data_IF_411785748624
#
_entry.id   IF_411785748624
#
_cell.length_a   1.000
_cell.length_b   1.000
_cell.length_c   1.000
_cell.angle_alpha   90.00
_cell.angle_beta   90.00
_cell.angle_gamma   90.00
#
_symmetry.space_group_name_H-M   'P 1'
#
loop_
_entity.id
_entity.type
_entity.pdbx_description
1 polymer ?
#
# COMPACT_ATOMS: atom_id res chain seq x y z
N UNK A 1 -0.70 6.43 11.48
CA UNK A 1 -0.98 6.07 9.91
C UNK A 1 -2.55 5.76 9.93
N UNK A 2 -2.35 6.69 8.35
CA UNK A 2 -3.99 6.16 7.71
C UNK A 2 -3.47 6.04 6.40
N UNK A 3 -3.95 4.56 5.56
CA UNK A 3 -3.72 4.22 4.28
C UNK A 3 -5.37 5.30 3.92
N UNK A 4 -5.34 5.82 2.69
CA UNK A 4 -5.86 6.39 1.71
C UNK A 4 -7.08 5.35 0.76
N UNK A 5 -8.00 5.82 0.55
CA UNK A 5 -9.33 5.59 -0.20
C UNK A 5 -7.87 5.61 -1.25
N UNK A 6 -7.65 6.91 -1.83
CA UNK A 6 -6.62 7.23 -3.10
C UNK A 6 -5.23 6.38 -2.78
N UNK A 7 -4.91 5.88 -1.98
CA UNK A 7 -3.73 5.09 -1.82
C UNK A 7 -3.98 3.86 -2.70
N UNK A 8 -4.83 3.37 -1.44
CA UNK A 8 -5.58 1.56 -2.33
C UNK A 8 -5.68 1.95 -4.07
N UNK A 9 -6.48 2.82 -4.52
CA UNK A 9 -6.79 3.47 -5.64
C UNK A 9 -5.58 3.34 -6.90
N UNK A 10 -4.34 3.98 -6.18
CA UNK A 10 -3.19 4.12 -6.61
C UNK A 10 -2.23 2.90 -6.68
N UNK A 11 -2.55 2.24 -6.13
CA UNK A 11 -1.90 0.49 -6.21
C UNK A 11 -2.98 0.03 -7.40
N UNK A 12 -4.03 0.20 -6.98
CA UNK A 12 -4.75 -0.97 -8.15
C UNK A 12 -4.42 -0.50 -9.60
N UNK A 13 -4.37 0.78 -9.82
CA UNK A 13 -4.27 1.70 -10.93
C UNK A 13 -2.67 0.96 -11.62
N UNK A 14 -1.66 1.18 -10.22
CA UNK A 14 -0.41 0.83 -11.08
C UNK A 14 -0.18 -0.76 -11.21
N UNK A 15 -0.57 -1.69 -10.45
CA UNK A 15 -0.80 -2.83 -10.60
C UNK A 15 -1.90 -2.86 -11.91
N UNK A 16 -3.06 -2.47 -12.52
CA UNK A 16 -3.36 -2.60 -13.67
C UNK A 16 -2.47 -2.40 -14.74
N UNK A 17 -1.65 -1.38 -15.11
CA UNK A 17 -0.74 -1.49 -15.78
C UNK A 17 0.34 -2.22 -15.79
N UNK A 18 1.52 -2.47 -14.55
CA UNK A 18 2.00 -3.24 -14.34
C UNK A 18 1.52 -5.09 -14.95
N UNK A 19 0.36 -5.20 -14.95
CA UNK A 19 -0.27 -6.72 -15.57
C UNK A 19 -0.28 -6.75 -17.11
N UNK A 20 -0.32 -5.27 -17.76
CA UNK A 20 -0.06 -5.13 -19.30
C UNK A 20 1.03 -4.71 -19.72
N UNK A 21 2.39 -4.56 -18.83
CA UNK A 21 3.37 -4.41 -19.25
C UNK A 21 3.59 -5.13 -20.78
N UNK A 22 4.29 -4.44 -21.51
CA UNK A 22 4.48 -4.29 -23.08
C UNK A 22 3.10 -4.51 -23.88
N UNK A 23 1.61 -4.01 -23.33
CA UNK A 23 0.81 -3.80 -24.13
C UNK A 23 0.81 -1.85 -24.27
N UNK A 24 -0.35 -2.10 -25.85
CA UNK A 24 -0.23 -0.63 -25.52
C UNK A 24 -1.11 0.33 -24.47
N UNK A 25 -0.95 1.60 -24.75
CA UNK A 25 -1.61 2.59 -23.25
C UNK A 25 -2.49 2.30 -23.12
N UNK A 26 -3.43 2.28 -21.92
CA UNK A 26 -4.35 1.88 -21.35
C UNK A 26 -5.42 3.37 -20.99
N UNK A 27 -6.34 3.91 -21.52
CA UNK A 27 -6.98 5.00 -21.16
C UNK A 27 -7.34 5.18 -19.40
N UNK A 28 -7.59 6.11 -18.45
CA UNK A 28 -8.02 6.19 -17.62
C UNK A 28 -9.39 5.59 -17.27
N UNK A 29 -10.46 6.00 -18.37
CA UNK A 29 -11.60 6.00 -18.47
C UNK A 29 -11.41 3.63 -17.98
N UNK A 30 -10.44 3.35 -19.26
CA UNK A 30 -10.70 1.62 -19.33
C UNK A 30 -9.97 1.23 -17.77
N UNK A 31 -8.93 1.61 -17.53
CA UNK A 31 -8.64 1.19 -16.24
C UNK A 31 -9.80 1.45 -14.87
N UNK A 32 -10.31 2.81 -15.10
CA UNK A 32 -11.65 2.78 -14.29
C UNK A 32 -12.85 1.85 -14.20
N UNK A 33 -13.03 1.25 -15.45
CA UNK A 33 -14.14 0.23 -15.95
C UNK A 33 -13.77 -0.88 -16.09
N UNK A 34 -12.24 -1.36 -15.56
CA UNK A 34 -11.60 -2.68 -15.34
C UNK A 34 -11.96 -3.29 -13.93
N UNK A 35 -11.18 -1.98 -13.33
CA UNK A 35 -11.07 -2.15 -11.97
C UNK A 35 -12.15 -1.56 -11.10
N UNK A 36 -13.26 -1.07 -11.99
CA UNK A 36 -14.45 -0.73 -11.25
C UNK A 36 -14.33 0.19 -9.80
N UNK A 37 -13.76 1.28 -10.24
CA UNK A 37 -13.02 2.51 -9.80
C UNK A 37 -13.89 3.69 -10.30
N UNK A 38 -14.47 4.86 -9.36
CA UNK A 38 -14.87 6.33 -10.30
C UNK A 38 -13.82 7.00 -10.85
N UNK A 39 -14.37 6.80 -11.98
CA UNK A 39 -13.57 7.30 -13.24
C UNK A 39 -12.44 8.83 -12.58
N UNK A 40 -13.75 10.00 -12.32
CA UNK A 40 -12.81 10.90 -12.10
C UNK A 40 -11.84 10.66 -10.45
N UNK A 41 -11.54 9.62 -9.71
CA UNK A 41 -10.90 9.41 -9.20
C UNK A 41 -9.21 8.88 -10.00
N UNK A 42 -9.76 7.58 -10.49
CA UNK A 42 -8.57 6.95 -11.80
C UNK A 42 -7.94 8.59 -12.33
N UNK A 43 -8.57 9.56 -13.05
CA UNK A 43 -7.71 10.49 -13.21
C UNK A 43 -6.90 11.21 -13.17
N UNK A 44 -7.23 11.65 -11.31
CA UNK A 44 -6.76 12.68 -10.69
C UNK A 44 -5.69 11.55 -9.67
N UNK A 45 -5.95 10.33 -9.87
CA UNK A 45 -4.46 9.72 -8.97
C UNK A 45 -3.63 9.42 -10.61
N UNK A 46 -4.43 9.17 -12.04
CA UNK A 46 -3.19 8.72 -12.90
C UNK A 46 -2.27 9.95 -12.37
N UNK A 47 -2.65 11.33 -12.92
CA UNK A 47 -2.45 12.69 -12.74
C UNK A 47 -0.88 12.55 -12.01
N UNK A 48 -1.24 12.49 -10.88
CA UNK A 48 -0.57 11.98 -9.17
C UNK A 48 0.35 11.39 -9.58
N UNK A 49 0.39 9.95 -10.24
CA UNK A 49 1.38 9.18 -10.32
C UNK A 49 2.44 9.38 -11.89
N UNK A 50 1.83 10.28 -12.54
CA UNK A 50 2.35 10.80 -13.63
C UNK A 50 3.93 11.75 -12.80
N UNK A 51 3.25 12.63 -12.48
CA UNK A 51 3.99 13.61 -11.83
C UNK A 51 5.09 13.20 -10.79
N UNK A 52 4.88 11.84 -10.32
CA UNK A 52 6.08 11.13 -9.49
C UNK A 52 6.81 10.52 -10.57
N UNK A 53 6.68 10.55 -11.90
CA UNK A 53 7.09 9.56 -12.50
C UNK A 53 7.05 8.13 -12.70
N UNK A 54 5.86 7.60 -11.97
CA UNK A 54 5.61 5.98 -11.79
C UNK A 54 4.64 5.73 -13.29
N UNK A 55 4.59 6.52 -13.84
CA UNK A 55 3.43 6.01 -15.08
C UNK A 55 4.29 7.33 -16.18
N UNK A 56 4.13 7.13 -17.93
CA UNK A 56 3.99 7.62 -18.42
C UNK A 56 2.62 8.06 -19.48
N UNK A 57 2.94 9.06 -19.60
CA UNK A 57 1.45 9.31 -20.56
C UNK A 57 1.53 9.44 -21.62
N UNK A 58 0.73 9.31 -23.24
CA UNK A 58 0.48 9.50 -24.16
C UNK A 58 -0.70 10.16 -24.39
N UNK A 59 -0.64 11.04 -25.52
CA UNK A 59 -1.34 11.48 -25.97
C UNK A 59 -2.55 11.13 -27.57
N UNK A 60 -3.31 11.48 -28.07
CA UNK A 60 -3.90 10.76 -29.25
C UNK A 60 -5.04 9.79 -28.83
N UNK A 61 -5.52 9.65 -30.23
CA UNK A 61 -6.31 8.47 -30.19
C UNK A 61 -6.03 7.26 -29.69
N UNK A 62 -5.04 6.64 -30.01
CA UNK A 62 -4.31 5.35 -29.25
C UNK A 62 -3.64 5.91 -28.18
N UNK A 63 -3.58 7.49 -27.56
CA UNK A 63 -3.04 7.62 -26.34
C UNK A 63 -3.14 6.66 -25.06
N UNK A 64 -3.49 7.27 -23.69
CA UNK A 64 -3.33 6.35 -22.59
C UNK A 64 -2.16 6.65 -21.53
N UNK A 65 -2.18 5.70 -20.23
CA UNK A 65 -1.26 5.76 -19.54
C UNK A 65 -0.40 4.40 -19.47
N UNK A 66 1.01 3.99 -18.99
CA UNK A 66 1.73 2.95 -19.07
C UNK A 66 2.82 3.47 -17.81
N UNK A 67 3.21 2.20 -17.22
CA UNK A 67 4.63 2.37 -16.42
C UNK A 67 5.73 3.09 -16.95
N UNK A 68 6.12 4.19 -16.28
CA UNK A 68 6.92 4.55 -16.68
C UNK A 68 8.35 3.81 -16.82
N UNK A 69 8.36 2.93 -15.71
CA UNK A 69 9.91 2.33 -15.53
C UNK A 69 9.26 0.92 -14.85
N UNK A 70 10.20 0.19 -14.54
CA UNK A 70 10.00 -1.83 -14.53
C UNK A 70 9.26 -1.57 -13.40
N UNK A 71 8.30 -2.76 -13.52
CA UNK A 71 7.78 -2.83 -11.95
C UNK A 71 8.18 -3.52 -11.11
N UNK A 72 9.33 -3.64 -11.58
CA UNK A 72 10.44 -4.36 -10.08
C UNK A 72 11.45 -2.76 -9.52
N UNK A 73 11.17 -1.60 -10.07
CA UNK A 73 11.76 -0.47 -9.88
C UNK A 73 10.88 -0.14 -8.91
N UNK A 74 9.86 -0.22 -8.81
CA UNK A 74 8.43 0.63 -8.39
C UNK A 74 8.08 -0.15 -7.06
N UNK A 75 8.32 0.61 -5.61
CA UNK A 75 7.67 0.17 -4.52
C UNK A 75 6.42 0.66 -3.80
N UNK A 76 6.27 -0.24 -3.15
CA UNK A 76 4.28 0.59 -2.75
C UNK A 76 4.45 1.92 -2.29
N UNK A 77 5.63 2.28 -1.35
CA UNK A 77 5.75 3.27 -0.84
C UNK A 77 6.11 4.57 -1.93
N UNK A 78 6.50 4.19 -3.05
CA UNK A 78 6.57 5.11 -4.30
C UNK A 78 5.18 5.78 -4.89
N UNK A 79 4.31 4.34 -4.87
CA UNK A 79 2.69 4.51 -5.40
C UNK A 79 1.95 5.32 -4.41
N UNK A 80 2.03 4.98 -3.22
CA UNK A 80 1.39 5.25 -1.89
C UNK A 80 1.60 6.59 -1.73
N UNK A 81 2.96 7.24 -1.88
CA UNK A 81 3.34 8.37 -1.53
C UNK A 81 2.64 9.45 -2.50
N UNK A 82 2.93 8.97 -4.12
CA UNK A 82 2.54 9.73 -4.82
C UNK A 82 1.22 10.16 -5.40
N UNK A 83 0.31 8.88 -5.01
CA UNK A 83 -1.44 9.09 -4.49
C UNK A 83 -1.32 9.98 -3.61
N UNK A 84 -0.72 10.16 -2.53
CA UNK A 84 -1.28 11.15 -1.41
C UNK A 84 -0.08 11.53 -0.78
N UNK A 85 -0.48 13.28 -0.13
CA UNK A 85 0.22 13.95 0.51
C UNK A 85 1.04 13.59 1.89
N UNK A 86 0.26 12.53 2.31
CA UNK A 86 0.94 12.33 3.56
C UNK A 86 0.20 10.85 4.23
N UNK A 87 1.35 9.54 4.29
CA UNK A 87 0.44 8.01 4.40
C UNK A 87 0.61 7.76 6.31
N UNK A 88 1.60 8.77 6.92
CA UNK A 88 1.84 8.41 8.02
C UNK A 88 2.23 10.27 8.49
N UNK A 89 0.85 10.45 9.79
CA UNK A 89 1.45 11.98 10.14
C UNK A 89 1.77 11.56 12.24
N UNK A 90 3.08 11.67 11.82
CA UNK A 90 3.47 11.87 13.70
C UNK A 90 2.90 12.42 14.03
N UNK A 91 1.88 12.36 15.00
CA UNK A 91 1.18 13.54 15.39
C UNK A 91 1.94 14.10 16.67
N UNK A 92 3.16 13.94 17.32
CA UNK A 92 4.28 14.73 17.67
C UNK A 92 4.36 16.16 16.79
N UNK A 93 4.41 16.03 15.37
CA UNK A 93 5.15 16.56 14.46
C UNK A 93 3.95 17.92 14.01
N UNK A 94 2.69 16.77 13.65
CA UNK A 94 2.13 17.75 12.72
C UNK A 94 0.80 18.08 13.54
N UNK A 95 0.82 17.22 15.02
CA UNK A 95 0.00 17.99 15.48
C UNK A 95 0.23 17.82 17.06
N UNK A 96 0.62 18.74 17.33
CA UNK A 96 1.32 19.02 18.74
C UNK A 96 0.20 19.61 19.95
N UNK A 97 0.15 18.45 21.09
CA UNK A 97 -0.71 19.01 21.72
C UNK A 97 -0.14 20.66 22.25
N UNK A 98 1.04 20.65 22.33
CA UNK A 98 1.31 22.34 22.67
C UNK A 98 2.49 22.36 22.43
N UNK A 99 3.01 23.58 21.89
CA UNK A 99 4.08 23.51 20.95
C UNK A 99 5.10 23.45 21.90
N UNK A 100 5.69 24.04 23.16
CA UNK A 100 6.61 23.69 23.98
C UNK A 100 6.35 22.23 24.43
N UNK A 101 5.60 21.51 25.24
CA UNK A 101 5.23 20.02 25.51
C UNK A 101 5.61 19.60 23.91
N UNK A 102 6.04 19.54 22.70
CA UNK A 102 6.15 18.89 22.14
C UNK A 102 7.52 19.13 21.45
N UNK A 103 8.18 20.07 21.95
CA UNK A 103 9.45 21.01 21.28
C UNK A 103 10.55 19.52 21.38
N UNK A 104 11.70 19.89 20.46
CA UNK A 104 12.58 18.72 20.41
C UNK A 104 13.32 18.78 21.93
N UNK A 105 13.16 19.67 22.73
CA UNK A 105 13.93 20.18 23.86
C UNK A 105 13.44 19.24 25.27
N UNK A 106 12.18 19.40 24.77
CA UNK A 106 11.43 18.44 25.90
C UNK A 106 11.53 16.52 26.06
N UNK A 107 11.59 16.22 27.44
CA UNK A 107 11.83 15.10 27.24
C UNK A 107 10.68 13.95 27.37
N UNK A 108 9.82 13.52 25.96
CA UNK A 108 9.33 13.22 25.96
C UNK A 108 9.08 11.31 25.25
N UNK A 109 9.09 10.25 26.50
CA UNK A 109 8.87 9.38 26.05
C UNK A 109 7.94 8.31 25.39
N UNK A 110 7.16 9.07 24.61
CA UNK A 110 6.48 8.60 23.67
C UNK A 110 6.85 9.02 22.38
N UNK A 111 7.26 10.13 21.85
CA UNK A 111 7.87 10.29 20.63
C UNK A 111 8.95 9.41 20.16
N UNK A 112 9.94 8.54 20.45
CA UNK A 112 10.50 7.49 20.35
C UNK A 112 9.86 6.07 19.73
N UNK A 113 8.59 5.67 20.37
CA UNK A 113 7.28 4.82 20.01
C UNK A 113 6.78 5.20 18.69
N UNK A 114 6.14 6.79 18.42
CA UNK A 114 6.12 6.97 17.37
C UNK A 114 7.09 6.71 16.09
N UNK A 115 8.54 7.41 16.03
CA UNK A 115 9.27 7.19 14.80
C UNK A 115 9.45 5.72 15.09
N UNK A 116 10.15 5.01 16.07
CA UNK A 116 9.95 3.49 15.78
C UNK A 116 8.56 2.76 14.93
N UNK A 117 7.66 3.22 14.90
CA UNK A 117 6.23 2.62 14.03
C UNK A 117 6.67 3.20 12.79
N UNK A 118 6.76 4.47 12.42
CA UNK A 118 6.68 4.90 11.15
C UNK A 118 7.91 4.44 10.64
N UNK A 119 8.89 4.34 11.15
CA UNK A 119 10.28 3.79 10.62
C UNK A 119 9.79 2.04 10.16
N UNK A 120 9.05 1.53 10.84
CA UNK A 120 8.58 -0.32 11.04
C UNK A 120 7.67 0.16 9.63
N UNK A 121 6.73 0.85 9.40
CA UNK A 121 6.02 1.09 8.48
C UNK A 121 6.58 1.33 7.07
N UNK A 122 7.26 1.95 6.96
CA UNK A 122 8.24 2.99 5.80
C UNK A 122 9.20 1.79 5.42
N UNK A 123 9.56 0.60 6.26
CA UNK A 123 10.85 -0.24 6.10
C UNK A 123 9.79 -1.60 5.34
N UNK A 124 8.40 -1.89 5.51
CA UNK A 124 7.74 -2.67 4.75
C UNK A 124 7.01 -1.78 3.67
N UNK A 125 6.77 -0.76 3.84
CA UNK A 125 6.47 -0.42 1.93
C UNK A 125 7.52 -0.38 0.91
N UNK A 126 8.55 0.11 1.64
CA UNK A 126 9.85 -0.14 0.64
C UNK A 126 10.50 -1.31 0.26
N UNK A 127 10.09 -2.29 1.15
CA UNK A 127 10.65 -3.93 0.83
C UNK A 127 10.22 -4.77 -0.14
N UNK A 128 8.52 -3.88 -0.75
CA UNK A 128 7.31 -4.82 -1.73
C UNK A 128 7.70 -4.00 -2.80
N UNK A 129 8.09 -4.61 -3.94
CA UNK A 129 7.93 -4.27 -5.18
C UNK A 129 6.90 -4.34 -6.20
N UNK A 130 6.07 -3.14 -6.92
CA UNK A 130 4.94 -3.66 -7.61
C UNK A 130 4.76 -5.16 -8.42
N UNK A 131 6.26 -5.48 -8.80
CA UNK A 131 6.52 -7.01 -9.41
C UNK A 131 6.33 -8.12 -8.28
N UNK A 132 6.53 -7.87 -6.98
CA UNK A 132 6.05 -8.59 -6.41
C UNK A 132 4.62 -9.14 -6.11
N UNK A 133 3.83 -7.59 -6.04
CA UNK A 133 2.24 -8.08 -6.46
C UNK A 133 1.46 -8.60 -7.80
N UNK A 134 2.27 -8.87 -8.66
CA UNK A 134 2.10 -9.86 -9.92
C UNK A 134 2.21 -10.91 -9.51
N UNK A 135 2.51 -11.60 -8.34
CA UNK A 135 2.41 -13.16 -7.67
C UNK A 135 1.28 -13.24 -7.18
N UNK A 136 0.73 -14.63 -6.81
CA UNK A 136 -0.66 -15.09 -6.53
C UNK A 136 -0.30 -14.64 -4.85
N UNK A 137 -1.84 -14.41 -4.30
CA UNK A 137 -1.81 -14.35 -2.86
C UNK A 137 -0.77 -14.72 -1.77
N UNK A 138 -0.95 -15.97 -1.93
CA UNK A 138 0.07 -17.25 -0.96
C UNK A 138 1.89 -16.53 -1.28
N UNK A 139 2.09 -16.71 -2.35
CA UNK A 139 3.27 -16.06 -2.75
C UNK A 139 3.51 -14.47 -1.82
N UNK A 140 2.75 -13.74 -2.35
CA UNK A 140 2.93 -12.05 -1.66
C UNK A 140 3.29 -12.90 0.05
N UNK A 141 2.09 -13.49 0.21
CA UNK A 141 1.89 -13.61 1.92
C UNK A 141 3.22 -14.31 2.33
N UNK A 142 4.28 -15.12 1.61
CA UNK A 142 5.44 -15.56 1.92
C UNK A 142 6.13 -14.61 2.02
N UNK A 143 6.29 -13.61 0.71
CA UNK A 143 7.53 -12.87 0.58
C UNK A 143 7.21 -11.74 2.12
N UNK A 144 5.77 -11.11 2.55
CA UNK A 144 5.54 -10.38 3.49
C UNK A 144 6.12 -10.80 4.71
N UNK A 145 6.35 -12.44 5.06
CA UNK A 145 6.40 -12.85 6.50
C UNK A 145 5.04 -13.01 6.78
N UNK A 146 4.08 -13.33 5.92
CA UNK A 146 2.88 -13.79 7.07
C UNK A 146 2.27 -15.42 6.55
N UNK A 147 3.35 -16.18 6.81
CA UNK A 147 3.13 -17.51 7.24
C UNK A 147 1.90 -18.19 7.96
N UNK A 148 1.13 -18.95 7.21
CA UNK A 148 -0.35 -19.34 7.74
C UNK A 148 -0.11 -19.39 9.46
N UNK A 149 -0.75 -19.40 9.83
CA UNK A 149 -1.54 -19.40 11.18
C UNK A 149 -2.61 -20.44 10.88
N UNK A 150 -3.14 -20.91 10.24
CA UNK A 150 -3.96 -22.11 9.45
C UNK A 150 -3.70 -23.27 9.05
N UNK A 151 -2.71 -24.21 9.68
CA UNK A 151 -2.81 -25.57 9.73
C UNK A 151 -3.05 -26.16 11.01
N UNK A 152 -3.38 -25.33 12.09
CA UNK A 152 -3.68 -26.22 13.36
C UNK A 152 -4.77 -25.97 14.09
N UNK A 153 -6.41 -26.51 13.11
CA UNK A 153 -7.71 -26.19 13.84
C UNK A 153 -8.31 -27.72 13.00
N UNK A 154 -7.99 -28.75 12.93
CA UNK A 154 -8.25 -30.18 12.38
C UNK A 154 -8.29 -31.21 13.38
N UNK A 155 -7.44 -30.90 14.10
CA UNK A 155 -6.62 -32.36 15.11
C UNK A 155 -6.97 -32.07 16.77
N UNK A 156 -8.04 -31.85 17.33
CA UNK A 156 -8.14 -32.11 18.53
C UNK A 156 -9.40 -31.86 18.77
N UNK A 157 -10.39 -32.82 18.61
CA UNK A 157 -10.09 -34.15 19.22
C UNK A 157 -11.02 -33.91 20.92
N UNK A 158 -12.01 -34.04 20.83
CA UNK A 158 -12.79 -34.40 21.80
C UNK A 158 -12.75 -34.12 23.51
N UNK A 159 -13.38 -32.77 23.84
CA UNK A 159 -13.16 -32.99 25.35
C UNK A 159 -14.12 -33.85 26.45
N UNK A 160 -14.36 -35.04 26.44
CA UNK A 160 -14.72 -35.61 27.37
C UNK A 160 -14.35 -34.89 28.74
N UNK A 161 -15.73 -34.75 29.37
CA UNK A 161 -15.58 -34.09 30.93
C UNK A 161 -15.51 -35.44 31.62
N UNK A 162 -14.52 -35.36 32.61
CA UNK A 162 -14.86 -36.27 33.45
C UNK A 162 -15.92 -36.47 34.35
N UNK A 163 -16.52 -37.28 34.23
CA UNK A 163 -18.25 -37.82 35.47
C UNK A 163 -17.14 -37.57 36.62
N UNK A 164 -17.02 -36.86 37.39
CA UNK A 164 -17.23 -36.87 38.83
C UNK A 164 -18.01 -37.04 39.50
N UNK A 165 -17.66 -39.13 40.03
CA UNK A 165 -18.32 -39.96 40.85
C UNK A 165 -17.59 -39.26 42.54
N UNK A 166 -18.25 -38.95 43.27
CA UNK A 166 -17.75 -39.04 44.82
C UNK A 166 -18.46 -37.93 45.47
#
# INVERSE_FOLDING_TARGET
MRITTQAEYGLICALHLARRSGDAPVTGREIASQERLPADYVEQIMLKLRRAGIVASTRGAHGGYRLARAAGEITVRDVISASEHSTFDVHCVSHPVEAERCAESHDCSIRPVWELLQRRIDEVLDSVRLSDLLMQERQVREHVGLEQAAVQRSASGRLALPVLQG
#
